data_IF_158132606543
#
_entry.id   IF_158132606543
#
_cell.length_a   1.000
_cell.length_b   1.000
_cell.length_c   1.000
_cell.angle_alpha   90.00
_cell.angle_beta   90.00
_cell.angle_gamma   90.00
#
_symmetry.space_group_name_H-M   'P 1'
#
loop_
_entity.id
_entity.type
_entity.pdbx_description
1 polymer ?
#
# COMPACT_ATOMS: atom_id res chain seq x y z
N UNK A 1 1.84 -21.23 10.98
CA UNK A 1 1.80 -19.91 10.63
C UNK A 1 2.39 -19.56 9.10
N UNK A 2 1.43 -19.22 8.09
CA UNK A 2 1.81 -19.40 6.57
C UNK A 2 2.13 -17.89 6.20
N UNK A 3 3.27 -17.91 5.88
CA UNK A 3 3.57 -16.12 5.74
C UNK A 3 4.30 -16.29 3.70
N UNK A 4 3.40 -15.31 3.52
CA UNK A 4 4.09 -14.90 1.95
C UNK A 4 5.74 -14.55 1.57
N UNK A 5 6.49 -14.85 1.26
CA UNK A 5 7.18 -14.48 0.67
C UNK A 5 7.15 -12.87 0.06
N UNK A 6 8.37 -11.89 -0.03
CA UNK A 6 8.00 -11.22 -1.14
C UNK A 6 8.41 -11.66 -2.52
N UNK A 7 7.71 -11.59 -3.33
CA UNK A 7 7.80 -11.61 -4.78
C UNK A 7 8.69 -11.01 -5.99
N UNK A 8 9.10 -9.80 -5.56
CA UNK A 8 9.57 -9.10 -6.58
C UNK A 8 10.47 -7.59 -5.83
N UNK A 9 10.45 -8.11 -4.37
CA UNK A 9 12.00 -7.69 -3.62
C UNK A 9 12.67 -7.77 -4.59
N UNK A 10 14.08 -7.07 -4.61
CA UNK A 10 14.92 -6.43 -5.55
C UNK A 10 15.04 -6.15 -6.85
N UNK A 11 13.69 -6.15 -7.59
CA UNK A 11 13.52 -5.81 -8.77
C UNK A 11 12.48 -4.61 -8.49
N UNK A 12 10.86 -4.57 -8.29
CA UNK A 12 10.14 -3.18 -8.20
C UNK A 12 10.87 -2.65 -6.73
N UNK A 13 11.47 -3.02 -6.04
CA UNK A 13 11.66 -2.22 -4.72
C UNK A 13 13.49 -2.94 -4.31
N UNK A 14 13.68 -1.86 -3.53
CA UNK A 14 14.99 -2.72 -2.91
C UNK A 14 14.87 -3.76 -1.92
N UNK A 15 16.14 -4.32 -2.07
CA UNK A 15 15.96 -5.95 -1.32
C UNK A 15 16.29 -5.55 0.50
N UNK A 16 16.78 -4.32 0.88
CA UNK A 16 17.47 -4.30 2.21
C UNK A 16 16.09 -3.23 2.82
N UNK A 17 16.52 -3.59 4.04
CA UNK A 17 15.51 -2.93 4.76
C UNK A 17 15.90 -0.90 4.42
N UNK A 18 17.51 -1.16 4.81
CA UNK A 18 18.30 0.36 4.97
C UNK A 18 18.03 0.95 3.26
N UNK A 19 17.98 0.25 2.62
CA UNK A 19 17.64 0.87 0.99
C UNK A 19 16.17 1.40 1.12
N UNK A 20 15.13 0.18 1.11
CA UNK A 20 14.12 1.23 0.99
C UNK A 20 13.68 1.60 2.32
N UNK A 21 14.02 2.16 3.41
CA UNK A 21 14.05 3.26 3.78
C UNK A 21 14.44 4.63 3.84
N UNK A 22 15.89 4.44 3.07
CA UNK A 22 16.24 5.60 2.22
C UNK A 22 15.21 6.03 1.52
N UNK A 23 15.20 5.38 0.42
CA UNK A 23 14.21 5.65 -0.87
C UNK A 23 13.20 6.27 -0.56
N UNK A 24 12.37 5.50 0.65
CA UNK A 24 11.31 6.13 1.15
C UNK A 24 10.99 7.74 1.91
N UNK A 25 12.41 8.02 2.43
CA UNK A 25 12.81 9.15 3.03
C UNK A 25 12.98 10.08 1.46
N UNK A 26 13.45 10.13 0.91
CA UNK A 26 14.00 10.32 -0.48
C UNK A 26 12.45 11.05 -1.27
N UNK A 27 11.57 9.97 -1.21
CA UNK A 27 10.11 10.62 -1.77
C UNK A 27 9.61 11.50 -0.91
N UNK A 28 9.17 10.99 -0.46
CA UNK A 28 8.58 11.46 1.48
C UNK A 28 9.32 13.42 1.30
N UNK A 29 10.56 13.42 0.96
CA UNK A 29 11.18 14.52 0.99
C UNK A 29 11.00 15.62 -0.10
N UNK A 30 11.03 14.70 -1.42
CA UNK A 30 10.08 15.61 -2.73
C UNK A 30 8.91 15.80 -2.30
N UNK A 31 8.06 15.12 -1.96
CA UNK A 31 6.59 15.32 -2.08
C UNK A 31 6.62 16.94 -0.76
N UNK A 32 7.32 16.85 0.02
CA UNK A 32 7.23 17.76 1.35
C UNK A 32 8.10 19.59 0.59
N UNK A 33 8.39 18.76 -0.26
CA UNK A 33 9.48 20.20 -0.88
C UNK A 33 8.31 20.81 -2.48
N UNK A 34 7.37 20.04 -2.47
CA UNK A 34 6.29 20.77 -3.51
C UNK A 34 5.41 21.90 -3.08
N UNK A 35 5.77 23.04 -3.33
CA UNK A 35 5.02 23.85 -2.64
C UNK A 35 3.46 23.80 -3.09
N UNK A 36 2.77 23.33 -4.30
CA UNK A 36 1.60 23.42 -5.19
C UNK A 36 1.02 21.86 -3.89
N UNK A 37 1.26 21.00 -3.82
CA UNK A 37 0.84 19.99 -3.32
C UNK A 37 0.97 20.81 -1.62
N UNK A 38 1.84 21.24 -1.13
CA UNK A 38 1.79 21.72 0.38
C UNK A 38 0.66 22.48 0.43
N UNK A 39 -0.17 23.61 -0.82
CA UNK A 39 -1.18 24.66 -0.75
C UNK A 39 -2.35 23.80 -0.67
N UNK A 40 -2.18 22.42 -1.59
CA UNK A 40 -3.50 21.63 -1.38
C UNK A 40 -3.38 20.56 -0.60
N UNK A 41 -2.92 20.38 0.32
CA UNK A 41 -2.86 19.57 1.47
C UNK A 41 -3.68 20.52 2.94
N UNK A 42 -2.97 21.77 2.64
CA UNK A 42 -3.00 22.36 3.81
C UNK A 42 -5.07 22.78 3.67
N UNK A 43 -5.09 22.99 2.44
CA UNK A 43 -6.62 23.65 2.30
C UNK A 43 -7.61 22.06 2.49
N UNK A 44 -7.46 21.12 2.30
CA UNK A 44 -7.47 19.79 2.40
C UNK A 44 -7.88 19.36 3.99
N UNK A 45 -6.81 19.81 4.82
CA UNK A 45 -6.58 19.41 6.17
C UNK A 45 -7.38 20.29 6.82
N UNK A 46 -7.47 21.66 6.29
CA UNK A 46 -8.55 22.60 6.73
C UNK A 46 -10.06 22.53 6.32
N UNK A 47 -9.84 21.96 5.54
CA UNK A 47 -11.79 21.39 5.02
C UNK A 47 -12.19 20.34 6.23
N UNK A 48 -13.59 20.29 5.75
CA UNK A 48 -14.24 19.31 6.41
C UNK A 48 -14.05 17.75 6.11
N UNK A 49 -13.28 17.66 4.88
CA UNK A 49 -13.51 16.63 4.37
C UNK A 49 -12.43 15.29 4.85
N UNK A 50 -13.29 14.29 4.51
CA UNK A 50 -12.41 12.87 5.51
C UNK A 50 -11.82 12.39 4.21
N UNK A 51 -10.18 11.25 4.27
CA UNK A 51 -10.38 10.39 3.94
C UNK A 51 -10.80 8.98 3.86
N UNK A 52 -10.93 8.11 2.85
CA UNK A 52 -12.31 7.04 3.00
C UNK A 52 -11.05 5.95 2.19
N UNK A 53 -10.02 6.96 1.23
CA UNK A 53 -9.25 5.73 0.55
C UNK A 53 -8.65 6.42 -0.23
N UNK A 54 -7.51 6.30 -0.91
CA UNK A 54 -6.65 6.66 -1.56
C UNK A 54 -6.34 5.66 -3.02
N UNK A 55 -6.12 6.36 -4.13
CA UNK A 55 -5.92 5.74 -5.26
C UNK A 55 -4.26 5.90 -5.63
N UNK A 56 -3.32 4.90 -6.14
CA UNK A 56 -1.81 4.69 -6.00
C UNK A 56 -1.49 4.27 -7.39
N UNK A 57 -0.51 4.67 -7.95
CA UNK A 57 0.06 3.70 -9.03
C UNK A 57 1.19 2.39 -8.27
N UNK A 58 1.17 1.14 -8.89
CA UNK A 58 1.59 0.62 -8.31
C UNK A 58 2.94 -0.76 -9.44
N UNK A 59 3.55 0.91 -10.18
CA UNK A 59 4.81 -0.13 -10.78
C UNK A 59 6.04 -0.15 -9.73
N UNK A 60 6.48 -0.42 -10.05
CA UNK A 60 8.24 -0.30 -9.34
C UNK A 60 8.12 0.37 -8.88
N UNK A 61 8.91 0.96 -7.57
CA UNK A 61 9.41 2.24 -6.98
C UNK A 61 9.83 3.43 -7.67
N UNK A 62 10.69 3.19 -8.44
CA UNK A 62 11.87 3.85 -9.60
C UNK A 62 10.55 4.69 -10.29
N UNK A 63 9.88 4.31 -10.73
CA UNK A 63 8.66 4.73 -11.82
C UNK A 63 7.47 5.50 -11.27
N UNK A 64 7.45 5.04 -9.47
CA UNK A 64 6.04 5.02 -9.30
C UNK A 64 5.92 5.61 -7.70
N UNK A 65 6.94 5.34 -7.15
CA UNK A 65 6.95 5.44 -5.57
C UNK A 65 6.47 6.65 -5.12
N UNK A 66 7.73 7.70 -6.19
CA UNK A 66 7.17 9.42 -5.82
C UNK A 66 5.86 9.84 -6.00
N UNK A 67 5.32 9.02 -6.97
CA UNK A 67 3.52 9.50 -6.94
C UNK A 67 2.81 8.90 -6.00
N UNK A 68 3.04 7.79 -6.03
CA UNK A 68 2.61 6.92 -4.87
C UNK A 68 2.61 8.02 -3.09
N UNK A 69 3.63 8.26 -2.62
CA UNK A 69 3.88 8.98 -1.68
C UNK A 69 3.07 10.65 -1.09
N UNK A 70 2.70 11.04 -2.41
CA UNK A 70 1.65 11.94 -2.33
C UNK A 70 0.56 11.39 -1.37
N UNK A 71 -0.43 10.29 -1.67
CA UNK A 71 -1.63 9.80 -1.11
C UNK A 71 -0.84 9.65 0.26
N UNK A 72 0.64 9.03 0.77
CA UNK A 72 0.73 8.52 2.13
C UNK A 72 1.20 9.56 2.50
N UNK A 73 1.92 10.50 2.31
CA UNK A 73 2.09 12.03 2.56
C UNK A 73 0.94 12.42 3.22
N UNK A 74 -0.22 12.80 2.39
CA UNK A 74 -1.58 13.03 2.59
C UNK A 74 -2.63 12.60 4.01
N UNK A 75 -2.29 11.19 4.10
CA UNK A 75 -2.84 9.97 4.95
C UNK A 75 -2.16 10.53 6.19
N UNK A 76 -1.17 10.81 5.93
CA UNK A 76 0.24 10.50 7.70
C UNK A 76 -0.38 12.05 8.04
N UNK A 77 -0.12 12.94 7.35
CA UNK A 77 -0.83 14.55 7.65
C UNK A 77 -1.95 14.69 8.56
N UNK A 78 -3.36 14.25 7.66
CA UNK A 78 -4.54 13.83 8.19
C UNK A 78 -4.69 13.07 9.55
N UNK A 79 -3.77 11.98 9.68
CA UNK A 79 -3.89 10.77 10.68
C UNK A 79 -3.56 11.97 12.06
N UNK A 80 -2.10 12.69 11.56
CA UNK A 80 -1.54 13.37 12.72
C UNK A 80 -2.83 14.50 12.95
N UNK A 81 -3.22 15.48 12.01
CA UNK A 81 -4.00 16.33 12.43
C UNK A 81 -5.17 16.22 12.90
N UNK A 82 -5.75 14.98 12.86
CA UNK A 82 -7.62 14.45 13.33
C UNK A 82 -7.27 13.34 14.56
N UNK A 83 -6.06 12.94 14.81
CA UNK A 83 -5.90 11.94 16.29
C UNK A 83 -6.84 10.50 15.40
N UNK A 84 -6.95 10.59 14.33
CA UNK A 84 -7.37 9.16 13.87
C UNK A 84 -6.47 8.29 13.74
N UNK A 85 -6.41 7.05 13.89
CA UNK A 85 -5.82 5.42 13.93
C UNK A 85 -6.75 4.61 12.90
N UNK A 86 -6.09 4.32 11.48
CA UNK A 86 -6.79 3.24 10.90
C UNK A 86 -6.38 2.27 11.28
N UNK A 87 -7.37 1.32 12.05
CA UNK A 87 -6.52 -0.40 12.83
C UNK A 87 -7.17 -1.19 11.51
N UNK A 88 -7.84 -0.84 10.21
CA UNK A 88 -7.59 -1.82 9.46
C UNK A 88 -7.51 -1.49 7.93
N UNK A 89 -6.60 -1.75 7.06
CA UNK A 89 -6.72 -1.43 5.87
C UNK A 89 -7.53 -2.12 4.75
N UNK A 90 -7.99 -2.16 3.61
CA UNK A 90 -8.11 -2.96 2.65
C UNK A 90 -6.82 -2.30 1.27
N UNK A 91 -6.39 -3.19 0.59
CA UNK A 91 -5.60 -2.63 -0.21
C UNK A 91 -6.02 -3.59 -1.83
N UNK A 92 -6.36 -2.85 -2.51
CA UNK A 92 -7.25 -4.13 -3.68
C UNK A 92 -6.12 -3.46 -5.04
N UNK A 93 -5.69 -4.64 -5.49
CA UNK A 93 -5.15 -4.22 -7.02
C UNK A 93 -5.83 -4.81 -7.97
N UNK A 94 -5.27 -4.43 -9.23
CA UNK A 94 -5.20 -6.06 -10.41
C UNK A 94 -4.53 -6.74 -10.29
N UNK A 95 -4.98 -7.99 -11.21
CA UNK A 95 -4.68 -9.39 -11.03
C UNK A 95 -3.80 -8.98 -12.45
N UNK A 96 -2.46 -9.36 -12.77
CA UNK A 96 -1.60 -9.54 -13.76
C UNK A 96 -1.08 -10.93 -13.47
N UNK A 97 -1.39 -11.86 -12.90
CA UNK A 97 -1.11 -13.15 -13.29
C UNK A 97 -1.37 -14.05 -13.57
N UNK A 98 -2.83 -14.70 -12.78
CA UNK A 98 -3.77 -15.89 -12.39
C UNK A 98 -5.27 -15.04 -12.82
N UNK A 99 -5.84 -15.49 -14.28
CA UNK A 99 -7.26 -15.11 -14.42
C UNK A 99 -7.83 -15.30 -13.47
N UNK A 100 -8.54 -14.86 -12.70
CA UNK A 100 -10.00 -14.62 -11.86
C UNK A 100 -11.36 -14.13 -12.14
N UNK A 101 -12.54 -14.35 -12.41
CA UNK A 101 -13.36 -14.06 -12.29
C UNK A 101 -13.80 -13.25 -10.53
N UNK A 102 -12.93 -13.77 -10.01
CA UNK A 102 -13.79 -13.23 -8.11
C UNK A 102 -12.86 -12.11 -7.34
N UNK A 103 -13.13 -11.83 -6.58
CA UNK A 103 -12.33 -11.33 -5.51
C UNK A 103 -11.62 -12.10 -5.00
N UNK A 104 -10.25 -12.25 -5.29
CA UNK A 104 -9.55 -13.27 -4.41
C UNK A 104 -8.34 -12.39 -3.45
N UNK A 105 -8.45 -13.12 -1.94
CA UNK A 105 -7.80 -12.71 -0.97
C UNK A 105 -6.71 -13.64 -0.58
N UNK A 106 -5.88 -12.79 -0.37
CA UNK A 106 -4.63 -14.07 0.39
C UNK A 106 -5.25 -15.24 1.83
N UNK A 107 -4.74 -16.06 1.58
CA UNK A 107 -4.90 -17.47 2.52
C UNK A 107 -3.72 -17.17 3.45
N UNK A 108 -2.58 -16.88 3.52
CA UNK A 108 -1.77 -16.42 4.49
C UNK A 108 -1.97 -16.07 5.43
N UNK A 109 -1.51 -16.10 6.41
CA UNK A 109 -1.54 -15.37 7.89
C UNK A 109 -0.56 -14.14 7.56
N UNK A 110 0.29 -14.12 7.23
CA UNK A 110 0.97 -12.68 6.73
C UNK A 110 1.34 -12.17 5.88
N UNK A 111 2.23 -11.38 5.22
CA UNK A 111 3.26 -10.94 4.30
C UNK A 111 4.84 -10.75 4.72
N UNK A 112 5.89 -11.49 4.64
CA UNK A 112 7.14 -10.80 4.76
C UNK A 112 7.33 -9.41 3.72
N UNK A 113 8.04 -8.25 4.29
CA UNK A 113 8.35 -7.29 3.28
C UNK A 113 9.75 -7.29 4.25
N UNK A 114 10.98 -6.29 3.37
CA UNK A 114 12.20 -5.83 3.81
C UNK A 114 12.19 -4.76 5.07
N UNK A 115 10.86 -4.32 5.40
CA UNK A 115 10.53 -3.63 6.32
C UNK A 115 9.40 -4.03 7.64
N UNK A 116 9.88 -5.19 7.36
CA UNK A 116 9.18 -6.39 8.64
C UNK A 116 7.91 -7.40 7.81
N UNK A 117 6.92 -7.85 8.78
CA UNK A 117 5.87 -9.01 8.57
C UNK A 117 4.77 -7.93 8.95
N UNK A 118 3.77 -8.19 7.56
CA UNK A 118 2.46 -7.55 7.56
C UNK A 118 1.40 -8.71 8.19
N UNK A 119 0.76 -8.19 9.62
CA UNK A 119 -0.44 -9.16 9.49
C UNK A 119 -1.41 -9.34 8.49
N UNK A 120 -2.00 -10.36 8.37
CA UNK A 120 -3.22 -10.28 6.90
C UNK A 120 -4.62 -10.43 7.73
N UNK A 121 -5.73 -9.81 7.56
CA UNK A 121 -6.71 -10.61 8.51
C UNK A 121 -7.70 -11.26 7.54
N UNK A 122 -8.73 -11.67 8.02
CA UNK A 122 -9.45 -13.19 7.71
C UNK A 122 -10.72 -12.55 8.08
N UNK A 123 -10.89 -11.61 7.31
CA UNK A 123 -12.73 -11.68 7.25
C UNK A 123 -13.49 -13.05 6.93
N UNK A 124 -14.74 -13.07 7.34
CA UNK A 124 -15.38 -13.99 6.85
C UNK A 124 -16.48 -13.23 5.61
N UNK A 125 -16.65 -13.86 4.67
CA UNK A 125 -16.85 -12.90 3.57
C UNK A 125 -17.95 -14.00 3.07
N UNK A 126 -19.52 -13.66 3.77
CA UNK A 126 -20.63 -14.24 2.66
C UNK A 126 -20.81 -14.25 1.24
N UNK A 127 -19.85 -13.29 0.64
CA UNK A 127 -20.63 -13.54 -0.98
C UNK A 127 -19.83 -14.38 -1.82
N UNK A 128 -20.12 -15.33 -2.22
CA UNK A 128 -19.44 -16.12 -3.10
C UNK A 128 -18.47 -15.63 -4.32
N UNK A 129 -18.21 -14.07 -5.01
CA UNK A 129 -17.39 -13.91 -5.37
C UNK A 129 -16.12 -13.45 -4.64
N UNK A 130 -15.83 -13.29 -3.10
CA UNK A 130 -14.50 -13.14 -2.62
C UNK A 130 -14.39 -14.81 -2.13
N UNK A 131 -13.38 -15.42 -2.85
CA UNK A 131 -12.52 -16.26 -2.12
C UNK A 131 -11.02 -16.28 -1.47
N UNK A 132 -10.92 -17.19 -0.47
CA UNK A 132 -9.22 -17.29 -0.09
C UNK A 132 -8.77 -18.45 -0.85
N UNK A 133 -7.52 -17.55 -1.45
CA UNK A 133 -6.53 -18.11 -2.33
C UNK A 133 -5.12 -17.76 -2.82
N UNK A 134 -3.87 -18.02 -1.73
CA UNK A 134 -2.94 -18.01 -1.91
C UNK A 134 -2.22 -17.72 -3.44
N UNK A 135 -2.49 -18.33 -4.35
CA UNK A 135 -1.73 -18.63 -5.21
C UNK A 135 -1.66 -17.98 -6.48
N UNK A 136 -2.73 -16.19 -7.09
CA UNK A 136 -2.80 -15.05 -7.45
C UNK A 136 -1.80 -14.10 -6.70
N UNK A 137 -1.43 -14.47 -5.48
CA UNK A 137 -0.39 -13.76 -4.47
C UNK A 137 0.83 -13.72 -4.72
N UNK A 138 0.85 -15.42 -5.03
CA UNK A 138 2.51 -15.92 -5.15
C UNK A 138 3.63 -15.33 -6.17
N UNK A 139 2.98 -14.59 -7.21
CA UNK A 139 3.68 -14.45 -8.37
C UNK A 139 3.12 -12.26 -8.18
N UNK A 140 2.11 -11.94 -7.92
CA UNK A 140 1.52 -10.62 -8.00
C UNK A 140 2.28 -9.54 -7.44
N UNK A 141 2.26 -8.41 -7.87
CA UNK A 141 3.02 -7.46 -7.08
C UNK A 141 2.57 -5.95 -6.87
N UNK A 142 1.35 -6.10 -7.39
CA UNK A 142 -0.03 -4.95 -7.22
C UNK A 142 -0.17 -4.24 -5.77
N UNK A 143 0.33 -5.60 -4.77
CA UNK A 143 0.22 -5.15 -3.41
C UNK A 143 1.12 -5.34 -2.54
N UNK A 144 2.38 -5.25 -3.30
CA UNK A 144 3.56 -5.44 -2.63
C UNK A 144 4.20 -4.06 -2.54
#
# INVERSE_FOLDING_TARGET
MKIRQPAVSGQFYPETKEECEELLAKFLNNVQENEKFSEYKKAFLESKNKIHGIVVPHAGWEYSGEIAAYGYDLIKEYMAKTGKIFNKIILIGPNHTIPTNKAVTDDNDSWQTPLGEVKLMKPNFENPNFVYDSAPHLEEHNLE
#
